data_IF_537541578505
#
_entry.id   IF_537541578505
#
_cell.length_a   1.000
_cell.length_b   1.000
_cell.length_c   1.000
_cell.angle_alpha   90.00
_cell.angle_beta   90.00
_cell.angle_gamma   90.00
#
_symmetry.space_group_name_H-M   'P 1'
#
loop_
_entity.id
_entity.type
_entity.pdbx_description
1 polymer ?
#
# COMPACT_ATOMS: atom_id res chain seq x y z
N UNK A 1 5.30 9.97 32.01
CA UNK A 1 6.53 9.58 31.33
C UNK A 1 5.89 9.26 29.91
N UNK A 2 6.11 10.06 28.99
CA UNK A 2 5.80 9.78 27.46
C UNK A 2 7.01 8.93 26.94
N UNK A 3 6.85 7.45 26.74
CA UNK A 3 7.25 6.39 26.23
C UNK A 3 7.55 6.13 24.22
N UNK A 4 8.59 7.34 24.30
CA UNK A 4 8.84 7.42 22.80
C UNK A 4 10.05 6.55 22.08
N UNK A 5 9.40 5.64 21.48
CA UNK A 5 9.98 4.17 20.55
C UNK A 5 10.52 5.60 19.18
N UNK A 6 12.08 5.45 19.46
CA UNK A 6 12.95 5.88 18.55
C UNK A 6 12.82 4.91 17.36
N UNK A 7 12.23 4.43 16.16
CA UNK A 7 12.22 3.26 15.37
C UNK A 7 13.76 3.86 15.00
N UNK A 8 14.87 3.13 14.73
CA UNK A 8 16.24 3.28 13.88
C UNK A 8 15.75 3.38 12.15
N UNK A 9 14.87 2.91 11.88
CA UNK A 9 14.88 2.48 10.55
C UNK A 9 13.37 2.45 10.02
N UNK A 10 13.33 2.45 8.79
CA UNK A 10 11.82 3.24 8.08
C UNK A 10 10.92 2.04 7.59
N UNK A 11 9.89 1.94 7.83
CA UNK A 11 8.83 1.48 7.46
C UNK A 11 8.92 0.05 6.20
N UNK A 12 9.64 1.33 5.72
CA UNK A 12 9.83 0.29 3.91
C UNK A 12 11.49 -1.04 4.04
N UNK A 13 11.86 -0.65 4.98
CA UNK A 13 13.40 -1.24 5.98
C UNK A 13 13.22 -2.64 6.75
N UNK A 14 11.61 -2.55 7.15
CA UNK A 14 11.67 -3.57 7.70
C UNK A 14 10.58 -5.00 7.02
N UNK A 15 10.52 -6.61 6.96
CA UNK A 15 10.13 -6.88 6.69
C UNK A 15 10.70 -7.47 5.23
N UNK A 16 11.94 -7.67 4.53
CA UNK A 16 12.01 -7.46 3.59
C UNK A 16 11.84 -8.91 2.93
N UNK A 17 11.58 -9.17 1.57
CA UNK A 17 10.64 -10.30 0.60
C UNK A 17 11.12 -11.78 1.29
N UNK A 18 10.42 -12.36 1.98
CA UNK A 18 11.03 -13.85 2.50
C UNK A 18 10.64 -14.29 0.87
N UNK A 19 12.05 -14.87 0.05
CA UNK A 19 12.36 -15.70 -0.84
C UNK A 19 12.29 -17.40 -0.20
N UNK A 20 10.86 -17.96 -0.01
CA UNK A 20 10.34 -19.11 -0.18
C UNK A 20 11.09 -19.91 -0.94
N UNK A 21 12.32 -20.68 -1.42
CA UNK A 21 12.74 -21.41 -2.27
C UNK A 21 13.05 -22.77 -1.63
N UNK A 22 12.77 -23.61 -2.23
CA UNK A 22 13.10 -25.25 -2.23
C UNK A 22 14.87 -25.40 -2.35
N UNK A 23 15.21 -24.52 -1.51
CA UNK A 23 17.17 -24.87 -1.03
C UNK A 23 17.19 -26.58 -0.93
N UNK A 24 18.24 -27.09 -2.00
CA UNK A 24 18.35 -28.42 -1.49
C UNK A 24 18.90 -28.71 0.16
N UNK A 25 18.91 -29.96 0.60
CA UNK A 25 19.39 -30.24 2.17
C UNK A 25 20.79 -29.17 2.07
N UNK A 26 20.56 -27.52 3.09
CA UNK A 26 21.69 -27.28 3.17
C UNK A 26 21.99 -27.30 5.19
N UNK A 27 23.48 -27.95 5.55
CA UNK A 27 23.57 -27.97 6.78
C UNK A 27 23.60 -26.56 7.35
N UNK A 28 22.92 -26.01 7.81
CA UNK A 28 22.93 -24.61 8.86
C UNK A 28 24.17 -24.18 9.49
N UNK A 29 24.11 -25.47 10.35
CA UNK A 29 25.22 -26.22 11.41
C UNK A 29 25.74 -27.16 11.67
N UNK A 30 26.28 -27.58 11.94
CA UNK A 30 27.34 -28.74 12.04
C UNK A 30 27.61 -28.32 13.64
N UNK A 31 27.00 -29.15 14.64
CA UNK A 31 27.50 -29.00 16.25
C UNK A 31 28.34 -30.38 16.67
N UNK A 32 29.18 -30.31 16.41
CA UNK A 32 30.25 -31.35 16.93
C UNK A 32 29.99 -31.61 18.38
N UNK A 33 30.09 -33.39 18.79
CA UNK A 33 30.00 -33.24 20.61
C UNK A 33 31.00 -32.92 20.21
N UNK A 34 30.83 -32.34 22.03
CA UNK A 34 32.19 -31.80 23.01
C UNK A 34 32.95 -33.02 23.75
N UNK A 35 33.85 -33.38 23.23
CA UNK A 35 34.03 -34.60 23.93
C UNK A 35 34.55 -34.37 25.80
N UNK A 36 35.18 -33.15 25.94
CA UNK A 36 34.94 -32.58 27.35
C UNK A 36 33.97 -33.08 28.60
N UNK A 37 33.39 -32.65 27.67
CA UNK A 37 31.57 -32.18 28.34
C UNK A 37 31.17 -34.06 28.20
N UNK A 38 31.49 -34.82 27.42
CA UNK A 38 31.02 -35.70 27.27
C UNK A 38 31.61 -36.68 28.38
N UNK A 39 32.61 -36.34 28.84
CA UNK A 39 33.23 -37.05 30.16
C UNK A 39 32.64 -36.52 31.14
N UNK A 40 32.24 -35.41 31.62
CA UNK A 40 31.68 -34.93 32.78
C UNK A 40 30.00 -35.33 32.76
N UNK A 41 29.61 -35.88 31.60
CA UNK A 41 28.25 -35.96 31.67
C UNK A 41 27.91 -37.20 32.61
N UNK A 42 27.03 -36.91 33.57
CA UNK A 42 26.49 -37.70 34.50
C UNK A 42 24.99 -38.17 34.02
N UNK A 43 24.53 -39.61 34.26
CA UNK A 43 22.65 -39.50 33.89
C UNK A 43 22.58 -39.69 34.79
N UNK A 44 21.43 -38.37 35.83
CA UNK A 44 20.74 -38.57 36.98
C UNK A 44 19.62 -39.02 36.47
N UNK A 45 19.34 -39.81 37.16
CA UNK A 45 17.95 -41.03 37.16
C UNK A 45 16.64 -40.14 37.49
N UNK A 46 16.68 -39.17 38.22
CA UNK A 46 15.50 -38.57 38.79
C UNK A 46 16.40 -37.00 38.63
N UNK A 47 15.35 -35.77 38.31
CA UNK A 47 15.38 -34.07 38.04
C UNK A 47 14.08 -33.77 38.22
N UNK A 48 13.89 -33.23 39.21
CA UNK A 48 13.00 -32.05 39.76
C UNK A 48 13.40 -30.89 38.49
N UNK A 49 12.73 -30.62 37.46
CA UNK A 49 12.75 -29.75 36.16
C UNK A 49 11.33 -28.82 36.82
N UNK A 50 11.49 -27.64 37.06
CA UNK A 50 10.35 -26.62 36.89
C UNK A 50 10.21 -25.80 35.49
N UNK A 51 8.89 -26.48 34.91
CA UNK A 51 8.76 -26.41 33.74
C UNK A 51 7.56 -25.41 33.57
N UNK A 52 7.66 -24.13 33.19
CA UNK A 52 7.15 -23.26 33.22
C UNK A 52 6.00 -23.04 31.53
N UNK A 53 5.04 -23.48 31.84
CA UNK A 53 4.17 -23.33 30.73
C UNK A 53 3.12 -22.46 30.51
N UNK A 54 3.31 -20.99 30.29
CA UNK A 54 2.43 -20.30 30.43
C UNK A 54 2.51 -19.46 29.49
N UNK A 55 1.73 -18.90 29.00
CA UNK A 55 1.25 -18.27 27.73
C UNK A 55 2.05 -16.64 27.54
N UNK A 56 2.59 -16.90 26.73
CA UNK A 56 3.94 -16.01 26.77
C UNK A 56 2.80 -14.48 25.71
N UNK A 57 2.24 -13.54 26.27
CA UNK A 57 2.14 -12.53 25.63
C UNK A 57 3.08 -11.64 25.33
N UNK A 58 2.88 -10.80 24.19
CA UNK A 58 3.43 -9.65 23.81
C UNK A 58 2.28 -8.88 23.73
N UNK A 59 2.43 -7.54 24.04
CA UNK A 59 1.65 -6.39 23.80
C UNK A 59 2.23 -5.11 22.72
N UNK A 60 1.99 -5.14 21.85
CA UNK A 60 2.12 -3.87 21.11
C UNK A 60 1.31 -2.50 20.32
N UNK A 61 1.48 -1.68 20.98
CA UNK A 61 0.85 -0.30 21.33
C UNK A 61 1.30 0.13 19.93
N UNK A 62 0.25 0.54 18.44
CA UNK A 62 0.71 1.40 17.37
C UNK A 62 0.15 2.68 17.56
N UNK A 63 0.65 3.75 17.62
CA UNK A 63 0.23 5.29 17.81
C UNK A 63 0.96 5.93 16.48
N UNK A 64 -0.47 5.88 15.15
CA UNK A 64 -0.52 6.33 14.06
C UNK A 64 -0.51 8.01 14.20
N UNK A 65 0.01 8.76 13.71
CA UNK A 65 -0.13 9.99 13.54
C UNK A 65 -1.49 10.18 12.33
N UNK A 66 -2.54 11.04 12.74
CA UNK A 66 -3.41 11.21 11.31
C UNK A 66 -2.87 12.03 10.57
N UNK A 67 -2.56 11.95 9.05
CA UNK A 67 -2.09 12.84 8.64
C UNK A 67 -3.74 13.53 7.61
N UNK A 68 -3.73 14.98 7.90
CA UNK A 68 -5.11 15.55 6.81
C UNK A 68 -4.59 15.12 5.11
N UNK A 69 -5.26 14.83 4.01
CA UNK A 69 -5.07 14.80 2.96
C UNK A 69 -6.40 15.83 2.54
N UNK A 70 -6.21 16.53 1.66
CA UNK A 70 -6.99 17.30 0.74
C UNK A 70 -7.08 17.52 -0.52
N UNK A 71 -7.98 16.91 -0.84
CA UNK A 71 -8.38 16.54 -2.63
C UNK A 71 -8.97 17.56 -3.09
N UNK A 72 -7.63 18.16 -4.41
CA UNK A 72 -8.13 18.99 -5.11
C UNK A 72 -8.11 18.94 -6.34
N UNK A 73 -9.73 19.07 -7.01
CA UNK A 73 -10.04 18.86 -8.02
C UNK A 73 -9.86 19.85 -8.68
N UNK A 74 -10.12 20.14 -9.67
CA UNK A 74 -10.39 22.03 -10.72
C UNK A 74 -11.33 21.44 -11.66
N UNK A 75 -12.34 21.59 -11.33
CA UNK A 75 -13.74 21.92 -12.43
C UNK A 75 -13.37 23.09 -12.95
N UNK A 76 -13.11 22.57 -14.14
CA UNK A 76 -13.07 23.44 -15.62
C UNK A 76 -14.86 23.80 -15.54
N UNK A 77 -15.11 25.30 -15.31
CA UNK A 77 -15.99 25.62 -16.10
C UNK A 77 -15.56 27.06 -17.33
N UNK A 78 -15.00 26.78 -17.74
CA UNK A 78 -14.68 28.29 -18.33
C UNK A 78 -13.50 27.70 -19.66
N UNK A 79 -13.73 25.75 -19.95
CA UNK A 79 -12.80 25.32 -20.98
C UNK A 79 -13.82 24.91 -21.76
N UNK A 80 -13.12 24.93 -23.35
CA UNK A 80 -13.86 23.92 -24.21
C UNK A 80 -13.93 25.18 -25.74
N UNK A 81 -13.78 26.13 -25.74
CA UNK A 81 -14.11 27.00 -26.99
C UNK A 81 -12.79 26.84 -27.43
N UNK A 82 -12.54 26.90 -28.88
CA UNK A 82 -11.64 27.22 -29.68
C UNK A 82 -11.15 28.47 -29.61
N UNK A 83 -9.58 28.71 -29.55
CA UNK A 83 -8.86 29.63 -29.54
C UNK A 83 -9.27 30.90 -30.60
N UNK A 84 -10.66 30.51 -31.56
CA UNK A 84 -10.31 31.71 -32.56
C UNK A 84 -12.12 32.35 -31.98
N UNK A 85 -12.85 31.52 -30.75
CA UNK A 85 -13.99 32.16 -30.24
C UNK A 85 -13.86 32.69 -28.87
N UNK A 86 -14.41 34.04 -29.06
CA UNK A 86 -14.52 34.80 -27.48
C UNK A 86 -15.58 33.95 -26.74
N UNK A 87 -15.33 33.12 -25.28
CA UNK A 87 -16.65 32.91 -24.49
C UNK A 87 -17.77 33.83 -24.10
N UNK A 88 -17.01 34.95 -24.38
CA UNK A 88 -17.62 36.36 -23.43
C UNK A 88 -18.40 37.17 -24.91
N UNK A 89 -18.23 36.78 -25.90
CA UNK A 89 -19.06 37.08 -26.94
C UNK A 89 -20.26 36.31 -27.15
N UNK A 90 -21.27 36.20 -26.75
CA UNK A 90 -22.85 35.93 -27.37
C UNK A 90 -23.04 35.30 -28.50
N UNK A 91 -22.70 36.09 -29.82
CA UNK A 91 -22.48 35.96 -31.06
C UNK A 91 -21.97 35.18 -31.87
N UNK A 92 -20.48 35.44 -31.30
CA UNK A 92 -19.95 34.28 -32.06
C UNK A 92 -19.93 32.48 -31.13
N UNK A 93 -20.11 32.82 -29.88
CA UNK A 93 -20.39 31.64 -29.00
C UNK A 93 -21.81 30.86 -29.54
N UNK A 94 -23.58 31.69 -29.78
CA UNK A 94 -24.26 31.28 -30.93
C UNK A 94 -24.31 31.03 -32.31
N UNK A 95 -23.54 31.82 -32.98
CA UNK A 95 -23.19 31.01 -33.62
C UNK A 95 -22.34 29.74 -34.22
N UNK A 96 -21.04 29.43 -33.24
CA UNK A 96 -20.33 28.37 -33.38
C UNK A 96 -21.58 27.16 -32.87
N UNK A 97 -22.44 27.62 -32.07
CA UNK A 97 -23.18 26.38 -31.60
C UNK A 97 -24.32 26.16 -32.56
N UNK A 98 -24.68 26.95 -33.34
CA UNK A 98 -25.59 26.32 -34.49
C UNK A 98 -24.98 25.74 -35.39
N UNK A 99 -23.84 25.88 -35.57
CA UNK A 99 -22.64 25.30 -37.04
C UNK A 99 -22.70 23.88 -36.50
N UNK A 100 -22.16 23.93 -34.99
CA UNK A 100 -22.21 22.59 -34.67
C UNK A 100 -22.92 21.39 -34.56
N UNK A 101 -24.39 22.43 -34.40
CA UNK A 101 -25.68 21.37 -34.54
C UNK A 101 -26.25 21.01 -35.81
N UNK A 102 -25.45 21.84 -36.71
CA UNK A 102 -25.67 21.34 -38.07
C UNK A 102 -24.87 20.42 -39.06
N UNK A 103 -23.80 19.92 -38.26
CA UNK A 103 -22.89 18.63 -38.21
C UNK A 103 -23.76 17.22 -38.40
N UNK A 104 -23.68 16.54 -39.60
CA UNK A 104 -24.05 15.07 -39.87
C UNK A 104 -23.89 14.46 -38.56
N UNK A 105 -22.38 14.38 -38.20
CA UNK A 105 -21.65 13.56 -37.11
C UNK A 105 -22.54 14.09 -35.16
N UNK A 106 -23.25 15.05 -35.82
CA UNK A 106 -23.88 16.00 -34.24
C UNK A 106 -24.84 14.83 -33.40
N UNK A 107 -25.88 14.65 -34.54
CA UNK A 107 -27.25 13.51 -33.95
C UNK A 107 -26.83 11.97 -33.86
N UNK A 108 -25.57 11.52 -34.50
CA UNK A 108 -25.00 9.96 -34.43
C UNK A 108 -24.33 10.42 -33.01
N UNK A 109 -23.34 11.42 -32.90
CA UNK A 109 -22.85 11.28 -31.48
C UNK A 109 -23.54 11.15 -30.08
N UNK A 110 -24.37 11.94 -30.26
CA UNK A 110 -25.56 12.28 -29.33
C UNK A 110 -26.51 11.24 -29.05
N UNK A 111 -26.56 10.33 -30.23
CA UNK A 111 -27.58 9.13 -29.71
C UNK A 111 -27.10 8.15 -28.88
N UNK A 112 -25.39 8.05 -29.20
CA UNK A 112 -24.63 7.05 -28.52
C UNK A 112 -24.67 7.51 -26.92
N UNK A 113 -24.65 8.75 -26.46
CA UNK A 113 -24.57 9.06 -24.89
C UNK A 113 -26.38 8.38 -24.57
N UNK A 114 -27.51 8.45 -25.15
CA UNK A 114 -28.55 8.07 -24.55
C UNK A 114 -29.03 6.51 -25.26
N UNK A 115 -27.72 6.14 -25.92
CA UNK A 115 -27.57 4.54 -25.21
C UNK A 115 -27.72 3.49 -24.21
N UNK A 116 -27.47 4.30 -23.19
CA UNK A 116 -27.31 3.92 -21.79
C UNK A 116 -28.09 3.31 -21.28
N UNK A 117 -28.86 2.28 -21.67
CA UNK A 117 -30.17 1.68 -20.51
C UNK A 117 -30.46 0.09 -21.24
#
# INVERSE_FOLDING_TARGET
MEIKQVLLKTRAEFGKQCIFDTYGPHLDVEIKPDPDAMTQYITKPHRNVGVQHTKQFSLHEAQTVGIQTKNSGMFHFEGGWPKEINPKDVDTTARFRRRVEKDEDWAPKINNLFRVC
#
